data_IF_812927880170
#
_entry.id   IF_812927880170
#
_cell.length_a   1.000
_cell.length_b   1.000
_cell.length_c   1.000
_cell.angle_alpha   90.00
_cell.angle_beta   90.00
_cell.angle_gamma   90.00
#
_symmetry.space_group_name_H-M   'P 1'
#
loop_
_entity.id
_entity.type
_entity.pdbx_description
1 polymer ?
#
# COMPACT_ATOMS: atom_id res chain seq x y z
N UNK A 1 -31.03 1.10 3.53
CA UNK A 1 -31.85 0.46 4.88
C UNK A 1 -31.31 1.64 5.98
N UNK A 2 -31.84 2.04 6.95
CA UNK A 2 -30.88 2.77 7.79
C UNK A 2 -30.58 1.90 9.12
N UNK A 3 -29.98 2.18 10.56
CA UNK A 3 -29.89 1.55 11.20
C UNK A 3 -30.89 1.42 12.41
N UNK A 4 -32.23 2.69 12.18
CA UNK A 4 -33.41 2.56 12.91
C UNK A 4 -34.31 1.15 12.95
N UNK A 5 -34.72 1.50 11.43
CA UNK A 5 -35.31 -0.15 10.79
C UNK A 5 -34.38 -1.49 10.96
N UNK A 6 -33.19 -1.31 11.10
CA UNK A 6 -32.35 -2.80 11.67
C UNK A 6 -33.02 -3.07 13.01
N UNK A 7 -32.37 -1.92 13.69
CA UNK A 7 -32.87 -2.18 15.10
C UNK A 7 -34.55 -2.66 15.21
N UNK A 8 -35.41 -1.87 14.70
CA UNK A 8 -36.49 -2.13 15.15
C UNK A 8 -37.04 -4.11 14.48
N UNK A 9 -36.50 -4.16 13.42
CA UNK A 9 -36.32 -5.80 13.01
C UNK A 9 -35.94 -6.86 13.98
N UNK A 10 -34.70 -6.19 14.27
CA UNK A 10 -34.14 -7.39 15.35
C UNK A 10 -35.32 -7.11 16.72
N UNK A 11 -35.73 -6.33 17.01
CA UNK A 11 -36.66 -5.95 18.14
C UNK A 11 -37.79 -7.35 17.90
N UNK A 12 -38.58 -6.96 16.55
CA UNK A 12 -39.69 -7.75 16.22
C UNK A 12 -39.61 -8.99 16.16
N UNK A 13 -37.93 -9.70 15.83
CA UNK A 13 -37.65 -10.91 15.36
C UNK A 13 -36.69 -11.62 17.12
N UNK A 14 -36.60 -11.01 18.03
CA UNK A 14 -36.12 -11.13 19.17
C UNK A 14 -34.56 -11.21 19.03
N UNK A 15 -34.32 -10.65 18.35
CA UNK A 15 -32.69 -11.04 17.87
C UNK A 15 -31.96 -9.17 18.61
N UNK A 16 -30.01 -10.06 19.48
CA UNK A 16 -29.87 -8.95 19.60
C UNK A 16 -29.15 -8.03 18.57
N UNK A 17 -29.00 -6.86 18.35
CA UNK A 17 -28.57 -5.73 17.30
C UNK A 17 -27.98 -4.43 18.55
N UNK A 18 -26.68 -4.27 18.24
CA UNK A 18 -26.32 -2.64 18.74
C UNK A 18 -26.10 -2.33 17.28
N UNK A 19 -25.80 -1.04 17.22
CA UNK A 19 -25.15 0.08 16.35
C UNK A 19 -24.13 0.68 16.82
N UNK A 20 -23.11 0.79 16.39
CA UNK A 20 -21.68 1.29 16.55
C UNK A 20 -21.90 2.67 16.82
N UNK A 21 -21.49 3.80 17.40
CA UNK A 21 -21.54 5.09 17.31
C UNK A 21 -20.47 5.20 15.78
N UNK A 22 -20.81 6.45 15.08
CA UNK A 22 -19.59 6.51 13.97
C UNK A 22 -17.73 6.89 14.87
N UNK A 23 -17.13 6.60 14.07
CA UNK A 23 -15.50 6.63 14.43
C UNK A 23 -15.32 8.15 13.42
N UNK A 24 -15.48 9.21 14.49
CA UNK A 24 -14.66 10.31 13.70
C UNK A 24 -13.19 10.49 13.59
N UNK A 25 -12.42 10.80 12.83
CA UNK A 25 -10.79 11.51 12.72
C UNK A 25 -11.23 12.90 12.60
N UNK A 26 -10.35 13.81 13.09
CA UNK A 26 -10.33 15.10 12.74
C UNK A 26 -11.73 15.80 12.23
N UNK A 27 -12.95 15.14 13.10
CA UNK A 27 -14.61 15.75 13.01
C UNK A 27 -14.94 15.27 11.46
N UNK A 28 -14.63 14.18 10.75
CA UNK A 28 -14.98 14.08 9.84
C UNK A 28 -15.58 12.51 10.06
N UNK A 29 -16.04 11.57 9.72
CA UNK A 29 -16.92 10.57 9.83
C UNK A 29 -16.19 9.60 9.07
N UNK A 30 -14.97 8.58 9.55
CA UNK A 30 -14.54 7.68 8.97
C UNK A 30 -15.40 6.73 8.29
N UNK A 31 -14.83 6.45 6.87
CA UNK A 31 -16.40 5.81 6.03
C UNK A 31 -15.57 5.06 4.78
N UNK A 32 -15.42 3.76 4.47
CA UNK A 32 -15.00 3.62 3.44
C UNK A 32 -14.98 4.25 1.84
N UNK A 33 -15.83 5.40 1.62
CA UNK A 33 -15.66 6.33 0.89
C UNK A 33 -15.01 7.10 1.45
N UNK A 34 -14.51 7.73 2.30
CA UNK A 34 -13.45 8.89 2.66
C UNK A 34 -11.94 8.27 2.41
N UNK A 35 -11.82 6.99 3.13
CA UNK A 35 -10.49 5.85 3.20
C UNK A 35 -10.33 5.92 1.48
N UNK A 36 -11.05 5.21 0.67
CA UNK A 36 -10.93 5.32 -1.04
C UNK A 36 -10.09 6.68 -1.60
N UNK A 37 -11.02 7.33 -0.90
CA UNK A 37 -10.69 9.09 -1.51
C UNK A 37 -9.11 9.32 -1.03
N UNK A 38 -8.57 9.05 0.23
CA UNK A 38 -7.07 9.53 0.43
C UNK A 38 -6.56 8.68 -0.19
N UNK A 39 -6.74 7.23 -0.79
CA UNK A 39 -5.91 6.68 -0.99
C UNK A 39 -5.44 6.65 -2.68
N UNK A 40 -6.67 7.41 -3.37
CA UNK A 40 -6.64 7.76 -4.54
C UNK A 40 -5.59 9.17 -4.88
N UNK A 41 -6.11 10.16 -3.61
CA UNK A 41 -5.57 10.78 -3.53
C UNK A 41 -3.84 11.12 -2.85
N UNK A 42 -3.13 9.62 -2.48
CA UNK A 42 -1.54 9.75 -2.38
C UNK A 42 -1.63 10.00 -0.21
N UNK A 43 -2.34 10.20 0.23
CA UNK A 43 -2.76 10.30 1.53
C UNK A 43 -2.73 9.10 2.23
N UNK A 44 -2.02 8.17 2.03
CA UNK A 44 -1.47 6.97 3.29
C UNK A 44 -1.62 7.18 4.45
N UNK A 45 -1.25 8.46 4.77
CA UNK A 45 -0.99 8.42 6.34
C UNK A 45 -2.54 9.12 6.81
N UNK A 46 -2.89 9.61 6.38
CA UNK A 46 -4.61 9.65 6.76
C UNK A 46 -5.60 8.95 6.53
N UNK A 47 -5.32 7.74 5.53
CA UNK A 47 -5.96 6.57 5.48
C UNK A 47 -5.55 5.81 6.77
N UNK A 48 -3.88 5.65 6.86
CA UNK A 48 -3.66 4.48 8.37
C UNK A 48 -4.48 5.60 9.34
N UNK A 49 -4.43 6.66 9.60
CA UNK A 49 -4.89 7.21 11.08
C UNK A 49 -6.60 6.85 10.94
N UNK A 50 -6.92 6.97 9.86
CA UNK A 50 -8.66 6.16 9.49
C UNK A 50 -9.10 4.80 9.81
N UNK A 51 -8.20 4.14 9.55
CA UNK A 51 -8.10 2.91 9.45
C UNK A 51 -7.69 1.82 10.39
N UNK A 52 -6.94 2.85 11.59
CA UNK A 52 -6.17 2.24 12.81
C UNK A 52 -4.86 1.29 12.63
N UNK A 53 -4.56 1.20 10.89
CA UNK A 53 -3.13 0.62 10.03
C UNK A 53 -3.35 0.85 9.09
N UNK A 54 -1.93 0.63 8.49
CA UNK A 54 -1.18 1.02 7.15
C UNK A 54 -2.31 0.26 6.20
N UNK A 55 -2.72 1.20 4.76
CA UNK A 55 -3.46 -0.01 3.71
C UNK A 55 -2.15 -1.03 3.11
N UNK A 56 -2.74 -1.68 2.73
CA UNK A 56 -1.69 -2.66 2.28
C UNK A 56 -2.35 -3.61 0.75
N UNK A 57 -1.72 -4.07 0.18
CA UNK A 57 -2.20 -5.41 -0.64
C UNK A 57 -0.85 -6.33 -1.16
N UNK A 58 -1.64 -7.39 -0.93
CA UNK A 58 -1.36 -8.48 -0.96
C UNK A 58 -0.98 -9.24 -2.53
N UNK A 59 -0.21 -10.20 -2.67
CA UNK A 59 0.23 -10.56 -3.91
C UNK A 59 0.95 -11.88 -4.51
N UNK A 60 0.91 -12.26 -5.21
CA UNK A 60 2.14 -12.97 -5.50
C UNK A 60 2.77 -12.35 -6.50
N UNK A 61 4.29 -12.42 -6.21
CA UNK A 61 5.66 -12.25 -7.05
C UNK A 61 5.74 -12.68 -8.52
N UNK A 62 5.12 -11.87 -9.21
CA UNK A 62 5.49 -12.48 -10.44
C UNK A 62 7.20 -11.84 -11.10
N UNK A 63 7.17 -12.86 -12.45
CA UNK A 63 8.37 -11.91 -13.56
C UNK A 63 7.92 -10.48 -13.72
N UNK A 64 8.96 -9.25 -13.56
CA UNK A 64 8.75 -8.06 -14.65
C UNK A 64 9.73 -8.09 -15.51
N UNK A 65 10.20 -6.84 -15.92
CA UNK A 65 10.82 -6.51 -16.94
C UNK A 65 12.43 -6.70 -16.65
N UNK A 66 13.09 -6.98 -15.42
CA UNK A 66 14.29 -7.37 -15.42
C UNK A 66 14.87 -5.88 -15.53
N UNK A 67 14.48 -4.94 -15.44
CA UNK A 67 15.31 -3.56 -15.43
C UNK A 67 15.87 -3.55 -14.46
N UNK A 68 15.23 -3.09 -13.15
CA UNK A 68 15.66 -2.73 -12.08
C UNK A 68 17.14 -3.85 -11.65
N UNK A 69 17.07 -4.90 -11.82
CA UNK A 69 18.35 -6.08 -11.45
C UNK A 69 19.80 -5.39 -12.51
N UNK A 70 19.41 -5.11 -13.85
CA UNK A 70 20.51 -4.64 -14.81
C UNK A 70 20.89 -3.56 -14.03
N UNK A 71 20.34 -2.90 -13.19
CA UNK A 71 21.03 -1.65 -12.39
C UNK A 71 21.66 -1.54 -10.82
N UNK A 72 21.01 -2.97 -10.74
CA UNK A 72 21.68 -3.45 -9.43
C UNK A 72 20.73 -3.06 -8.22
N UNK A 73 19.29 -2.90 -8.64
CA UNK A 73 18.36 -2.22 -7.92
C UNK A 73 16.73 -3.29 -7.69
N UNK A 74 17.48 -4.61 -7.51
CA UNK A 74 16.36 -5.69 -8.16
C UNK A 74 15.21 -5.05 -7.44
N UNK A 75 13.64 -5.48 -8.17
CA UNK A 75 12.35 -5.36 -7.65
C UNK A 75 11.80 -6.36 -7.48
N UNK A 76 10.96 -6.57 -7.20
CA UNK A 76 9.89 -7.26 -7.34
C UNK A 76 8.43 -6.74 -7.69
N UNK A 77 7.86 -7.92 -8.77
CA UNK A 77 6.52 -7.17 -9.73
C UNK A 77 5.23 -7.75 -8.58
N UNK A 78 4.23 -6.93 -8.60
CA UNK A 78 3.11 -7.65 -7.67
C UNK A 78 1.94 -7.77 -8.60
N UNK A 79 1.17 -8.80 -8.24
CA UNK A 79 -0.31 -8.88 -8.89
C UNK A 79 -1.24 -9.22 -7.79
N UNK A 80 -1.61 -7.66 -7.84
CA UNK A 80 -2.91 -7.83 -6.49
C UNK A 80 -4.20 -8.77 -7.09
N UNK A 81 -4.83 -9.06 -6.23
CA UNK A 81 -6.39 -9.34 -6.73
C UNK A 81 -7.27 -8.91 -7.60
N UNK A 82 -7.57 -9.38 -7.93
CA UNK A 82 -8.98 -8.35 -9.34
C UNK A 82 -9.70 -7.65 -8.13
N UNK A 83 -10.41 -6.40 -8.88
CA UNK A 83 -11.18 -5.34 -7.78
C UNK A 83 -10.04 -4.79 -6.42
N UNK A 84 -8.96 -4.90 -6.30
CA UNK A 84 -8.12 -4.84 -5.70
C UNK A 84 -8.04 -2.90 -5.47
N UNK A 85 -8.01 -2.26 -4.51
CA UNK A 85 -7.95 -0.43 -5.00
C UNK A 85 -6.74 -0.15 -4.65
N UNK A 86 -6.72 0.51 -6.23
CA UNK A 86 -5.00 0.69 -6.44
C UNK A 86 -4.69 2.15 -5.70
N UNK A 87 -3.77 2.66 -5.10
CA UNK A 87 -3.62 4.03 -4.46
C UNK A 87 -3.12 4.58 -5.69
N UNK A 88 -3.10 6.07 -5.33
CA UNK A 88 -2.67 7.12 -6.07
C UNK A 88 -1.09 6.90 -7.19
N UNK A 89 -1.12 6.91 -8.09
CA UNK A 89 0.47 6.31 -9.48
C UNK A 89 1.55 6.97 -8.62
N UNK A 90 2.38 6.69 -8.28
CA UNK A 90 3.80 7.04 -7.94
C UNK A 90 4.40 6.70 -6.60
N UNK A 91 5.24 6.90 -5.92
CA UNK A 91 6.68 6.40 -5.59
C UNK A 91 6.01 6.03 -3.85
N UNK A 92 6.13 5.45 -2.85
CA UNK A 92 5.80 5.13 -1.69
C UNK A 92 6.87 4.56 -0.57
N UNK A 93 7.03 5.22 0.49
CA UNK A 93 7.50 4.68 1.48
C UNK A 93 6.69 3.40 2.14
N UNK A 94 7.27 1.90 1.93
CA UNK A 94 6.30 0.68 2.29
C UNK A 94 7.37 -0.37 3.29
N UNK A 95 6.49 -1.18 3.67
CA UNK A 95 7.39 -2.27 4.47
C UNK A 95 6.56 -3.56 3.91
N UNK A 96 7.39 -4.28 3.03
CA UNK A 96 7.47 -5.90 2.56
C UNK A 96 7.26 -6.81 4.01
N UNK A 97 5.98 -7.62 3.88
CA UNK A 97 5.67 -9.00 4.68
C UNK A 97 6.03 -10.04 4.25
N UNK A 98 6.69 -10.94 4.78
CA UNK A 98 6.98 -12.40 3.81
C UNK A 98 5.30 -12.98 4.21
N UNK A 99 5.26 -13.92 3.84
CA UNK A 99 4.40 -14.92 4.42
C UNK A 99 4.82 -15.74 6.28
N UNK A 100 5.49 -15.78 6.36
CA UNK A 100 6.19 -15.79 7.67
C UNK A 100 6.23 -14.65 8.82
N UNK A 101 6.41 -13.96 8.33
CA UNK A 101 5.81 -12.46 9.43
C UNK A 101 7.21 -11.86 9.25
N UNK A 102 8.15 -11.63 8.30
CA UNK A 102 9.59 -11.02 8.21
C UNK A 102 9.07 -9.97 7.85
N UNK A 103 9.49 -8.76 8.25
CA UNK A 103 9.38 -7.50 7.43
C UNK A 103 10.49 -6.66 6.79
N UNK A 104 10.50 -6.13 5.86
CA UNK A 104 11.75 -5.44 5.22
C UNK A 104 11.10 -4.09 4.61
N UNK A 105 12.14 -3.24 4.69
CA UNK A 105 11.44 -1.65 4.39
C UNK A 105 12.00 -1.68 2.88
N UNK A 106 10.81 -1.03 2.31
CA UNK A 106 11.05 -1.10 1.05
C UNK A 106 10.33 0.45 0.06
N UNK A 107 10.87 0.22 -1.07
CA UNK A 107 9.90 1.37 -2.15
C UNK A 107 9.61 0.78 -3.00
N UNK A 108 8.08 1.32 -2.92
CA UNK A 108 6.64 1.15 -3.89
C UNK A 108 6.43 1.76 -5.14
N UNK A 109 6.68 1.41 -6.22
CA UNK A 109 6.16 2.32 -7.36
C UNK A 109 4.92 1.88 -7.81
N UNK A 110 4.00 2.34 -7.59
CA UNK A 110 2.55 2.50 -8.18
C UNK A 110 2.57 2.94 -9.75
N UNK A 111 2.33 2.57 -10.37
CA UNK A 111 2.57 3.23 -12.17
C UNK A 111 1.56 2.30 -12.99
N UNK A 112 1.49 2.70 -13.99
CA UNK A 112 0.26 2.39 -15.25
C UNK A 112 1.01 1.86 -16.49
N UNK A 113 0.71 0.71 -17.04
CA UNK A 113 1.65 0.17 -18.55
C UNK A 113 0.65 0.37 -19.22
N UNK A 114 1.07 1.42 -20.17
CA UNK A 114 0.09 1.61 -21.48
C UNK A 114 0.35 -0.06 -21.94
N UNK A 115 -1.26 0.00 -22.31
CA UNK A 115 -2.20 -1.37 -23.12
C UNK A 115 -2.33 -0.76 -24.09
N UNK A 116 -2.56 -1.86 -25.25
CA UNK A 116 -3.54 -1.72 -26.62
C UNK A 116 -5.15 -1.05 -26.13
N UNK A 117 -5.22 -1.32 -24.99
CA UNK A 117 -6.72 -1.10 -24.12
C UNK A 117 -6.69 0.18 -23.80
N UNK A 118 -7.63 0.98 -24.42
CA UNK A 118 -7.58 2.90 -24.00
C UNK A 118 -7.51 3.28 -22.02
N UNK A 119 -7.21 2.11 -21.20
CA UNK A 119 -7.11 2.04 -19.85
C UNK A 119 -6.13 1.25 -19.71
N UNK A 120 -4.73 1.54 -19.69
CA UNK A 120 -3.28 0.82 -18.82
C UNK A 120 -4.20 0.21 -17.64
N UNK A 121 -2.76 -1.15 -17.79
CA UNK A 121 -2.94 -1.84 -16.18
C UNK A 121 -2.49 -1.39 -15.22
N UNK A 122 -2.89 -1.36 -14.22
CA UNK A 122 -2.06 -0.73 -12.89
C UNK A 122 -0.67 -1.86 -12.84
N UNK A 123 0.44 -1.31 -12.18
CA UNK A 123 1.62 -1.86 -12.05
C UNK A 123 2.07 -1.38 -10.78
N UNK A 124 2.84 -2.59 -9.68
CA UNK A 124 3.34 -2.66 -8.41
C UNK A 124 4.28 -3.09 -8.61
N UNK A 125 5.57 -2.16 -8.80
CA UNK A 125 7.14 -2.67 -8.06
C UNK A 125 7.57 -2.37 -7.24
N UNK A 126 8.41 -3.44 -6.20
CA UNK A 126 8.76 -3.03 -4.78
C UNK A 126 10.28 -3.30 -5.16
N UNK A 127 11.22 -2.59 -4.63
CA UNK A 127 12.18 -2.27 -4.21
C UNK A 127 12.41 -2.75 -2.69
N UNK A 128 13.07 -3.80 -2.67
CA UNK A 128 13.32 -4.34 -1.06
C UNK A 128 14.60 -3.93 -0.44
N UNK A 129 14.89 -2.74 0.40
CA UNK A 129 16.02 -2.59 1.16
C UNK A 129 17.12 -3.73 1.81
N UNK A 130 17.89 -3.94 1.32
CA UNK A 130 19.50 -4.66 1.93
C UNK A 130 18.67 -6.09 1.62
N UNK A 131 17.41 -6.48 1.26
CA UNK A 131 17.23 -7.82 0.80
C UNK A 131 18.10 -8.45 -0.37
N UNK A 132 18.79 -9.47 -0.25
CA UNK A 132 19.34 -10.42 -1.01
C UNK A 132 18.74 -11.99 -1.27
N UNK A 133 18.16 -12.21 -2.00
CA UNK A 133 17.86 -13.51 -2.24
C UNK A 133 16.33 -13.88 -3.46
N UNK A 134 15.87 -14.92 -4.10
CA UNK A 134 14.82 -15.37 -4.64
C UNK A 134 13.59 -15.14 -3.95
N UNK A 135 12.40 -14.52 -4.63
CA UNK A 135 10.96 -14.45 -4.42
C UNK A 135 10.47 -14.61 -5.25
N UNK A 136 10.74 -14.93 -6.24
CA UNK A 136 9.51 -15.58 -7.36
C UNK A 136 8.85 -16.52 -6.66
N UNK A 137 6.98 -16.15 -7.19
CA UNK A 137 6.58 -17.30 -7.22
C UNK A 137 6.12 -17.24 -4.98
N UNK A 138 6.56 -16.59 -4.70
CA UNK A 138 6.11 -16.22 -3.22
C UNK A 138 5.03 -15.42 -3.20
N UNK A 139 4.06 -15.56 -1.76
CA UNK A 139 3.19 -14.28 -1.71
C UNK A 139 3.87 -13.36 -0.85
N UNK A 140 3.58 -12.12 -0.90
CA UNK A 140 3.76 -10.60 -0.07
C UNK A 140 2.76 -10.00 0.51
N UNK A 141 2.78 -9.15 1.17
CA UNK A 141 1.91 -8.19 1.80
C UNK A 141 2.62 -6.89 1.40
N UNK A 142 2.39 -6.05 1.07
CA UNK A 142 2.78 -4.30 0.77
C UNK A 142 2.15 -3.26 1.81
N UNK A 143 3.02 -2.49 2.80
CA UNK A 143 1.44 -1.88 3.80
C UNK A 143 2.62 -0.54 3.21
N UNK A 144 1.71 0.23 2.59
CA UNK A 144 1.69 1.71 2.56
C UNK A 144 2.05 2.44 3.46
N UNK A 145 3.06 3.48 3.45
CA UNK A 145 3.21 4.30 4.82
C UNK A 145 2.97 5.58 4.45
N UNK A 146 3.57 5.93 3.87
CA UNK A 146 3.60 7.30 3.08
C UNK A 146 3.78 7.37 1.58
N UNK A 147 3.01 8.23 0.85
CA UNK A 147 3.29 8.60 -0.43
C UNK A 147 4.48 9.92 -0.79
N UNK A 148 5.52 9.83 -1.35
CA UNK A 148 6.83 10.11 -1.33
C UNK A 148 7.35 11.24 -2.46
N UNK A 149 6.47 10.77 -3.65
CA UNK A 149 7.01 11.64 -5.09
C UNK A 149 5.74 11.02 -6.07
N UNK A 150 5.40 11.75 -7.30
CA UNK A 150 4.74 10.89 -8.36
C UNK A 150 6.54 10.54 -9.22
N UNK A 151 5.66 9.59 -10.27
CA UNK A 151 6.69 9.20 -11.18
C UNK A 151 7.33 10.22 -11.77
N UNK A 152 8.50 9.94 -12.41
CA UNK A 152 8.98 10.60 -12.90
C UNK A 152 10.44 9.67 -13.95
N UNK A 153 10.51 10.47 -14.97
CA UNK A 153 11.21 10.24 -15.94
C UNK A 153 12.42 10.26 -15.91
N UNK A 154 13.99 9.62 -15.73
CA UNK A 154 15.02 9.99 -15.63
C UNK A 154 15.82 9.95 -17.35
N UNK A 155 16.88 10.59 -17.29
CA UNK A 155 17.77 10.65 -18.92
C UNK A 155 18.32 9.93 -18.89
N UNK A 156 19.09 9.61 -17.16
CA UNK A 156 20.12 8.22 -17.36
C UNK A 156 19.46 7.11 -16.27
N UNK A 157 20.99 6.15 -16.01
CA UNK A 157 20.48 4.90 -15.17
C UNK A 157 21.05 5.78 -13.85
N UNK A 158 21.98 6.45 -13.66
CA UNK A 158 22.47 6.80 -12.40
C UNK A 158 21.83 8.11 -11.72
N UNK A 159 21.20 9.27 -12.48
CA UNK A 159 20.03 10.09 -11.81
C UNK A 159 19.10 8.83 -11.17
N UNK A 160 18.76 8.20 -11.81
CA UNK A 160 17.82 7.13 -11.60
C UNK A 160 17.95 6.12 -10.03
N UNK A 161 19.32 5.92 -10.53
CA UNK A 161 20.13 5.19 -9.02
C UNK A 161 19.90 6.53 -7.92
N UNK A 162 20.36 7.61 -7.97
CA UNK A 162 20.70 8.81 -7.15
C UNK A 162 19.41 8.69 -6.55
N UNK A 163 18.34 9.11 -7.36
CA UNK A 163 16.62 9.03 -6.45
C UNK A 163 15.85 8.10 -5.82
N UNK A 164 16.28 6.86 -6.18
CA UNK A 164 16.32 5.73 -5.39
C UNK A 164 17.10 5.48 -4.02
N UNK A 165 18.18 5.84 -3.96
CA UNK A 165 18.78 6.38 -2.90
C UNK A 165 18.21 7.50 -2.38
N UNK A 166 18.04 7.99 -2.41
CA UNK A 166 17.22 9.80 -1.28
C UNK A 166 15.76 9.02 -1.25
N UNK A 167 15.30 8.47 -1.92
CA UNK A 167 13.63 7.59 -1.51
C UNK A 167 14.00 6.80 -0.24
N UNK A 168 14.70 5.72 -0.39
CA UNK A 168 15.45 4.62 0.35
C UNK A 168 15.90 5.32 1.77
N UNK A 169 17.13 6.55 1.82
CA UNK A 169 17.06 7.38 2.94
C UNK A 169 15.64 7.51 3.89
N UNK A 170 15.04 8.45 2.59
CA UNK A 170 13.89 9.10 3.29
C UNK A 170 12.87 7.97 3.76
N UNK A 171 12.54 6.76 3.29
CA UNK A 171 11.88 5.99 3.97
C UNK A 171 12.66 5.44 5.07
N UNK A 172 13.84 4.92 5.33
CA UNK A 172 14.23 4.49 6.36
C UNK A 172 14.18 5.35 7.29
N UNK A 173 14.34 6.83 7.96
CA UNK A 173 14.10 7.45 8.62
C UNK A 173 12.54 7.63 9.33
N UNK A 174 11.44 7.62 7.96
CA UNK A 174 10.01 7.60 8.07
C UNK A 174 9.56 6.52 9.13
N UNK A 175 10.47 5.16 8.94
CA UNK A 175 9.85 4.10 9.25
C UNK A 175 10.58 3.90 10.42
N UNK A 176 11.48 4.45 11.05
CA UNK A 176 12.56 4.29 12.14
C UNK A 176 11.86 5.56 13.38
N UNK A 177 10.82 6.88 12.32
CA UNK A 177 10.21 7.54 13.59
C UNK A 177 8.65 6.54 14.06
N UNK A 178 8.67 5.78 13.17
CA UNK A 178 6.99 4.94 13.88
C UNK A 178 7.72 4.38 15.09
N UNK A 179 6.39 4.33 16.18
CA UNK A 179 5.85 3.30 16.85
C UNK A 179 6.82 1.66 16.38
N UNK A 180 7.23 0.91 17.28
CA UNK A 180 7.20 -0.61 17.36
C UNK A 180 6.15 -1.22 17.47
N UNK A 181 5.15 -0.93 18.02
CA UNK A 181 3.86 -1.52 17.82
C UNK A 181 2.97 -1.69 16.22
N UNK A 182 3.47 0.07 15.82
CA UNK A 182 3.02 -0.15 14.56
C UNK A 182 3.34 -0.71 13.25
N UNK A 183 4.56 -1.41 13.68
CA UNK A 183 5.38 -2.29 12.58
C UNK A 183 5.18 -3.28 12.82
N UNK A 184 5.00 -4.12 14.45
CA UNK A 184 4.88 -5.82 14.81
C UNK A 184 3.52 -6.19 15.08
N UNK A 185 2.18 -4.96 15.36
CA UNK A 185 1.08 -5.45 15.29
C UNK A 185 0.45 -5.34 13.83
N UNK A 186 1.37 -5.47 12.82
CA UNK A 186 0.43 -5.75 11.68
C UNK A 186 -0.20 -7.21 11.57
N UNK A 187 -1.56 -7.35 11.19
CA UNK A 187 -1.97 -8.18 10.84
C UNK A 187 -1.43 -9.37 9.74
#
# INVERSE_FOLDING_TARGET
>A
GNASLLLELCQKLGLFCRVASPVLEKGKTVSSTLIRTLLREGDAQEAFRCLGRPFSLAGEIVHGDGRGHRLGIPTINLTPPEGALWPRVGVYATLTQMEGGETWPSLTNVGMRPTFRAQGSPTMETHLTGFQGDLYGRRVRVWFWAYLREEQKFENATLLVEQIARDTKKTQQLLQSLDRSDIYDLP
#
